data_IF_143557955604
#
_entry.id   IF_143557955604
#
_cell.length_a   1.000
_cell.length_b   1.000
_cell.length_c   1.000
_cell.angle_alpha   90.00
_cell.angle_beta   90.00
_cell.angle_gamma   90.00
#
_symmetry.space_group_name_H-M   'P 1'
#
loop_
_entity.id
_entity.type
_entity.pdbx_description
1 polymer ?
#
# COMPACT_ATOMS: atom_id res chain seq x y z
N UNK A 1 -20.94 -54.76 -16.54
CA UNK A 1 -20.10 -53.82 -15.70
C UNK A 1 -18.66 -54.03 -15.92
N UNK A 2 -18.15 -53.34 -16.77
CA UNK A 2 -16.57 -53.79 -16.97
C UNK A 2 -15.86 -53.14 -15.69
N UNK A 3 -15.92 -53.47 -14.86
CA UNK A 3 -14.19 -53.06 -13.82
C UNK A 3 -13.20 -52.15 -14.58
N UNK A 4 -13.17 -50.80 -15.19
CA UNK A 4 -11.89 -50.25 -15.37
C UNK A 4 -10.47 -50.69 -14.55
N UNK A 5 -10.24 -51.72 -14.29
CA UNK A 5 -9.23 -52.13 -13.91
C UNK A 5 -7.92 -51.34 -13.93
N UNK A 6 -7.45 -49.96 -13.38
CA UNK A 6 -6.49 -49.15 -13.40
C UNK A 6 -5.04 -49.76 -13.10
N UNK A 7 -4.48 -49.30 -14.52
CA UNK A 7 -2.79 -50.11 -14.43
C UNK A 7 -1.94 -50.07 -13.27
N UNK A 8 -1.25 -50.39 -12.92
CA UNK A 8 -0.24 -50.36 -11.64
C UNK A 8 0.66 -48.96 -11.89
N UNK A 9 0.78 -48.19 -10.88
CA UNK A 9 1.64 -47.18 -11.12
C UNK A 9 3.08 -47.63 -11.45
N UNK A 10 3.46 -46.94 -12.60
CA UNK A 10 5.15 -47.17 -13.17
C UNK A 10 5.80 -46.95 -11.67
N UNK A 11 6.57 -48.03 -11.15
CA UNK A 11 7.43 -48.11 -10.30
C UNK A 11 8.76 -46.64 -10.66
N UNK A 12 8.87 -45.65 -9.75
CA UNK A 12 9.74 -44.78 -10.10
C UNK A 12 10.80 -44.90 -10.06
N UNK A 13 11.61 -45.03 -10.66
CA UNK A 13 13.46 -45.58 -11.07
C UNK A 13 14.07 -45.07 -9.27
N UNK A 14 14.09 -46.41 -8.54
CA UNK A 14 15.15 -46.20 -7.79
C UNK A 14 16.00 -45.17 -7.87
N UNK A 15 15.97 -43.90 -6.63
CA UNK A 15 17.00 -42.84 -6.59
C UNK A 15 18.44 -44.22 -6.41
N UNK A 16 19.43 -43.70 -7.34
CA UNK A 16 20.56 -44.22 -6.68
C UNK A 16 21.48 -44.00 -5.49
N UNK A 17 21.98 -44.72 -4.83
CA UNK A 17 22.40 -44.57 -3.50
C UNK A 17 23.59 -43.35 -3.62
N UNK A 18 23.36 -42.69 -2.71
CA UNK A 18 24.86 -41.45 -2.25
C UNK A 18 26.06 -42.08 -2.37
N UNK A 19 26.67 -41.66 -3.25
CA UNK A 19 27.97 -41.58 -3.59
C UNK A 19 28.77 -41.93 -2.17
N UNK A 20 29.93 -42.57 -1.89
CA UNK A 20 30.71 -41.98 -0.77
C UNK A 20 31.43 -40.45 -0.86
N UNK A 21 31.32 -40.10 -1.32
CA UNK A 21 32.20 -39.03 -1.56
C UNK A 21 30.53 -37.77 -1.16
N UNK A 22 29.15 -38.20 -1.46
CA UNK A 22 28.20 -37.46 -1.25
C UNK A 22 28.05 -37.58 0.15
N UNK A 23 28.28 -38.60 1.05
CA UNK A 23 27.71 -38.88 2.24
C UNK A 23 28.81 -38.03 3.20
N UNK A 24 29.88 -38.40 3.03
CA UNK A 24 31.32 -37.67 3.66
C UNK A 24 30.82 -35.77 2.88
N UNK A 25 30.26 -35.58 2.42
CA UNK A 25 29.71 -33.69 1.72
C UNK A 25 29.16 -33.36 2.80
N UNK A 26 28.11 -34.29 2.83
CA UNK A 26 27.13 -34.28 4.25
C UNK A 26 27.14 -34.09 5.32
N UNK A 27 28.20 -35.07 5.58
CA UNK A 27 28.39 -35.52 7.33
C UNK A 27 29.39 -33.96 7.23
N UNK A 28 30.19 -33.43 6.67
CA UNK A 28 30.49 -31.93 6.90
C UNK A 28 30.19 -30.69 7.14
N UNK A 29 28.82 -31.12 5.97
CA UNK A 29 28.13 -30.02 5.80
C UNK A 29 27.24 -30.09 7.16
N UNK A 30 26.75 -31.44 7.76
CA UNK A 30 25.90 -31.02 8.87
C UNK A 30 26.82 -31.25 10.25
N UNK A 31 27.92 -31.02 10.04
CA UNK A 31 29.31 -30.93 11.49
C UNK A 31 29.13 -29.03 10.97
N UNK A 32 29.27 -28.54 10.01
CA UNK A 32 29.59 -26.97 10.26
C UNK A 32 28.03 -26.25 10.34
N UNK A 33 26.42 -27.05 10.00
CA UNK A 33 25.67 -26.43 10.10
C UNK A 33 25.27 -26.88 11.74
N UNK A 34 25.47 -27.78 12.39
CA UNK A 34 25.49 -27.94 13.99
C UNK A 34 26.18 -26.60 15.11
N UNK A 35 27.16 -26.25 14.52
CA UNK A 35 28.01 -25.26 15.08
C UNK A 35 27.36 -24.23 14.93
N UNK A 36 26.62 -23.68 13.68
CA UNK A 36 25.58 -22.98 13.24
C UNK A 36 24.32 -22.79 14.08
N UNK A 37 24.20 -23.79 14.91
CA UNK A 37 23.01 -24.35 15.76
C UNK A 37 23.42 -23.67 16.74
N UNK A 38 24.32 -23.94 17.28
CA UNK A 38 25.22 -23.89 18.95
C UNK A 38 25.65 -22.41 18.55
N UNK A 39 25.90 -21.58 17.50
CA UNK A 39 26.28 -19.86 17.71
C UNK A 39 25.03 -19.29 18.64
N UNK A 40 25.61 -18.82 19.31
CA UNK A 40 24.82 -17.56 20.07
C UNK A 40 25.44 -16.39 19.99
N UNK A 41 26.28 -16.28 19.13
CA UNK A 41 27.35 -14.82 18.86
C UNK A 41 26.29 -13.52 18.48
N UNK A 42 25.63 -13.60 17.65
CA UNK A 42 24.87 -12.70 17.47
C UNK A 42 23.55 -12.06 17.99
N UNK A 43 23.08 -12.89 19.54
CA UNK A 43 22.37 -12.46 20.54
C UNK A 43 23.27 -12.11 21.06
N UNK A 44 24.61 -12.86 21.54
CA UNK A 44 25.18 -12.05 22.73
C UNK A 44 25.77 -10.92 21.97
N UNK A 45 25.70 -10.54 20.77
CA UNK A 45 26.26 -8.74 20.19
C UNK A 45 25.56 -7.89 20.78
N UNK A 46 24.18 -7.83 21.08
CA UNK A 46 23.04 -7.04 20.39
C UNK A 46 22.06 -7.50 21.77
N UNK A 47 22.53 -8.69 22.46
CA UNK A 47 21.34 -8.46 24.00
C UNK A 47 20.93 -7.25 24.89
N UNK A 48 22.29 -6.52 24.79
CA UNK A 48 22.01 -5.37 25.80
C UNK A 48 21.36 -4.49 25.73
N UNK A 49 20.48 -4.00 27.05
CA UNK A 49 19.85 -3.44 27.17
C UNK A 49 20.14 -2.06 26.23
N UNK A 50 18.96 -1.30 25.28
CA UNK A 50 19.76 0.00 24.71
C UNK A 50 20.85 -0.13 23.93
N UNK A 51 21.45 -1.10 23.62
CA UNK A 51 21.92 -1.49 22.18
C UNK A 51 21.75 -1.07 21.07
N UNK A 52 20.33 -1.25 20.78
CA UNK A 52 19.67 -0.81 19.53
C UNK A 52 18.55 0.28 20.16
N UNK A 53 19.51 1.58 19.72
CA UNK A 53 18.89 3.28 19.92
C UNK A 53 18.37 3.75 19.05
N UNK A 54 19.35 3.63 17.62
CA UNK A 54 18.90 4.56 16.65
C UNK A 54 18.34 3.44 15.51
N UNK A 55 17.95 4.29 14.61
CA UNK A 55 16.94 4.14 13.62
C UNK A 55 18.16 3.13 12.67
N UNK A 56 18.99 3.31 12.28
CA UNK A 56 19.92 2.88 11.61
C UNK A 56 20.41 1.23 12.20
N UNK A 57 20.95 1.67 13.41
CA UNK A 57 21.38 0.57 14.42
C UNK A 57 20.17 -0.76 14.43
N UNK A 58 19.28 0.24 14.50
CA UNK A 58 17.53 -0.62 14.43
C UNK A 58 17.80 -1.45 12.98
N UNK A 59 17.97 -0.48 12.17
CA UNK A 59 17.69 -1.53 10.40
C UNK A 59 18.99 -2.25 10.37
N UNK A 60 19.91 -2.43 10.99
CA UNK A 60 20.75 -2.86 10.38
C UNK A 60 20.58 -4.42 11.48
N UNK A 61 20.26 -4.45 12.44
CA UNK A 61 20.05 -5.70 13.08
C UNK A 61 18.84 -6.15 12.81
N UNK A 62 17.65 -5.78 12.17
CA UNK A 62 16.99 -6.26 11.40
C UNK A 62 17.44 -7.12 9.68
N UNK A 63 18.19 -6.18 9.24
CA UNK A 63 18.95 -7.01 8.12
C UNK A 63 19.86 -8.01 8.16
N UNK A 64 20.69 -8.15 9.44
CA UNK A 64 21.21 -9.20 10.11
C UNK A 64 20.98 -10.32 10.73
N UNK A 65 19.54 -9.69 11.37
CA UNK A 65 18.49 -10.79 11.76
C UNK A 65 18.09 -11.71 10.86
N UNK A 66 17.49 -10.85 9.92
CA UNK A 66 17.16 -11.61 8.30
C UNK A 66 18.25 -12.70 8.08
N UNK A 67 19.25 -12.45 7.51
CA UNK A 67 20.09 -13.28 7.23
C UNK A 67 20.83 -14.50 7.90
N UNK A 68 20.78 -14.30 9.55
CA UNK A 68 20.87 -15.55 10.54
C UNK A 68 19.64 -16.41 11.02
N UNK A 69 18.78 -15.97 10.48
CA UNK A 69 17.26 -16.87 10.00
C UNK A 69 17.51 -17.61 9.11
N UNK A 70 17.99 -17.21 7.53
CA UNK A 70 18.14 -17.67 6.45
C UNK A 70 19.11 -19.14 6.72
N UNK A 71 20.38 -18.74 7.69
CA UNK A 71 21.87 -19.30 7.73
C UNK A 71 21.20 -20.37 8.52
N UNK A 72 20.01 -20.23 9.62
CA UNK A 72 19.67 -20.83 11.18
C UNK A 72 18.55 -22.16 10.02
N UNK A 73 17.86 -21.78 8.77
CA UNK A 73 17.14 -22.65 7.97
C UNK A 73 18.13 -23.70 6.99
N UNK A 74 18.49 -22.72 6.47
CA UNK A 74 19.67 -23.88 5.85
C UNK A 74 19.96 -24.92 6.66
N UNK A 75 21.18 -24.50 7.63
CA UNK A 75 21.82 -25.54 8.86
C UNK A 75 20.39 -26.54 9.14
N UNK A 76 19.52 -25.94 9.36
CA UNK A 76 18.65 -27.38 9.58
C UNK A 76 18.41 -27.89 8.63
N UNK A 77 18.49 -28.18 7.35
CA UNK A 77 18.15 -28.48 6.45
C UNK A 77 19.71 -29.47 6.16
N UNK A 78 20.49 -29.12 6.01
CA UNK A 78 21.74 -29.31 6.31
C UNK A 78 22.18 -30.98 7.11
N UNK A 79 21.57 -30.70 8.32
CA UNK A 79 21.41 -31.62 9.06
C UNK A 79 20.01 -32.42 8.84
N UNK A 80 19.43 -32.15 8.47
CA UNK A 80 18.15 -32.76 8.25
C UNK A 80 18.33 -33.75 7.00
N UNK A 81 19.31 -33.22 6.08
CA UNK A 81 20.00 -34.87 5.18
C UNK A 81 20.47 -35.52 5.60
N UNK A 82 21.51 -35.47 6.53
CA UNK A 82 22.25 -36.20 7.12
C UNK A 82 21.48 -36.79 8.11
N UNK A 83 20.42 -36.72 8.72
CA UNK A 83 20.23 -37.48 9.67
C UNK A 83 19.02 -38.30 9.16
N UNK A 84 18.51 -38.28 7.42
CA UNK A 84 18.05 -39.41 6.72
C UNK A 84 18.94 -40.33 6.61
N UNK A 85 20.20 -40.26 6.88
CA UNK A 85 21.50 -41.42 7.15
C UNK A 85 21.26 -42.46 8.19
N UNK A 86 20.89 -41.79 9.43
CA UNK A 86 20.93 -42.54 10.67
C UNK A 86 20.20 -43.35 10.96
N UNK A 87 20.29 -44.19 11.78
CA UNK A 87 19.26 -44.99 12.01
C UNK A 87 18.22 -43.79 12.97
N UNK A 88 18.64 -43.29 13.89
CA UNK A 88 17.58 -42.81 14.60
C UNK A 88 17.07 -41.12 14.09
N UNK A 89 16.35 -41.64 12.68
CA UNK A 89 16.23 -40.44 12.30
C UNK A 89 15.29 -39.40 13.06
N UNK A 90 14.58 -39.88 13.76
CA UNK A 90 13.34 -38.62 13.99
C UNK A 90 13.95 -38.23 15.48
N UNK A 91 14.86 -38.64 16.42
CA UNK A 91 15.94 -38.02 17.43
C UNK A 91 16.59 -36.88 16.70
N UNK A 92 17.73 -37.24 15.80
CA UNK A 92 18.35 -36.05 15.15
C UNK A 92 17.52 -35.13 14.37
N UNK A 93 16.64 -35.41 13.85
CA UNK A 93 16.01 -34.10 13.20
C UNK A 93 15.45 -33.33 14.54
N UNK A 94 14.60 -33.81 16.00
CA UNK A 94 13.98 -33.45 16.96
C UNK A 94 15.25 -32.85 17.48
N UNK A 95 16.22 -33.04 17.59
CA UNK A 95 17.38 -32.11 18.12
C UNK A 95 17.69 -30.75 17.83
N UNK A 96 18.27 -31.17 16.14
CA UNK A 96 17.91 -30.24 15.13
C UNK A 96 17.18 -28.59 15.25
N UNK A 97 15.90 -29.45 15.31
CA UNK A 97 14.86 -28.35 15.90
C UNK A 97 14.44 -28.13 17.23
N UNK A 98 15.07 -28.50 17.95
CA UNK A 98 14.96 -27.59 19.21
C UNK A 98 16.25 -26.68 19.24
N UNK A 99 17.22 -26.73 19.01
CA UNK A 99 18.31 -25.98 18.52
C UNK A 99 17.77 -24.73 17.70
N UNK A 100 17.35 -24.97 16.45
CA UNK A 100 16.47 -24.08 15.66
C UNK A 100 15.55 -22.95 16.42
N UNK A 101 14.84 -23.38 17.39
CA UNK A 101 14.19 -22.82 17.72
C UNK A 101 14.34 -22.03 18.93
N UNK A 102 15.21 -22.32 19.42
CA UNK A 102 16.54 -21.47 20.76
C UNK A 102 16.65 -20.24 19.94
N UNK A 103 17.40 -20.92 18.81
CA UNK A 103 18.23 -19.52 17.84
C UNK A 103 17.16 -18.86 17.26
N UNK A 104 16.13 -19.03 16.51
CA UNK A 104 15.49 -18.31 16.11
C UNK A 104 14.28 -17.38 16.74
N UNK A 105 14.19 -17.99 18.09
CA UNK A 105 13.38 -16.94 19.04
C UNK A 105 14.56 -15.89 19.46
N UNK A 106 16.16 -16.47 19.87
CA UNK A 106 16.27 -15.15 20.29
C UNK A 106 16.80 -14.04 19.28
N UNK A 107 17.07 -14.95 17.95
CA UNK A 107 17.28 -13.32 16.76
C UNK A 107 15.82 -12.90 16.36
N UNK A 108 14.62 -13.46 16.40
CA UNK A 108 13.08 -12.96 16.66
C UNK A 108 13.00 -11.48 17.61
N UNK A 109 13.57 -12.18 19.01
CA UNK A 109 13.86 -11.57 19.98
C UNK A 109 14.37 -9.87 20.17
N UNK A 110 15.03 -9.79 19.06
CA UNK A 110 16.44 -9.06 18.83
C UNK A 110 15.70 -8.22 17.62
N UNK A 111 15.08 -8.90 16.42
CA UNK A 111 14.44 -7.65 15.66
C UNK A 111 13.19 -6.84 16.13
N UNK A 112 12.41 -8.20 16.85
CA UNK A 112 11.25 -7.36 17.79
C UNK A 112 11.59 -5.73 18.03
N UNK A 113 12.62 -6.07 19.16
CA UNK A 113 12.92 -4.73 20.14
C UNK A 113 13.28 -3.94 18.43
N UNK A 114 14.31 -4.22 17.85
CA UNK A 114 14.53 -2.96 16.30
C UNK A 114 13.27 -2.67 15.98
N UNK A 115 12.66 -3.21 15.49
CA UNK A 115 11.14 -2.96 14.63
C UNK A 115 10.40 -2.09 15.98
N UNK A 116 10.64 -1.83 17.13
CA UNK A 116 10.18 -1.51 18.19
C UNK A 116 10.45 -0.07 18.03
N UNK A 117 12.21 0.47 18.17
CA UNK A 117 12.52 1.78 17.89
C UNK A 117 12.17 2.23 16.42
N UNK A 118 12.28 1.46 15.08
CA UNK A 118 11.67 2.21 13.77
C UNK A 118 10.41 2.68 14.24
N UNK A 119 9.87 1.78 14.58
CA UNK A 119 7.92 2.40 15.27
C UNK A 119 8.04 3.21 15.57
N UNK A 120 9.00 3.76 16.82
CA UNK A 120 8.44 4.64 17.43
C UNK A 120 9.46 5.58 17.64
N UNK A 121 10.27 5.93 16.61
CA UNK A 121 10.91 7.11 15.89
C UNK A 121 10.03 7.84 14.41
N UNK A 122 9.18 6.68 13.93
CA UNK A 122 8.11 7.39 12.91
C UNK A 122 7.00 7.84 13.64
N UNK A 123 6.72 7.23 14.69
CA UNK A 123 5.34 7.71 15.23
C UNK A 123 5.55 9.00 16.09
N UNK A 124 7.09 9.18 16.29
CA UNK A 124 7.82 10.54 16.57
C UNK A 124 7.36 11.51 15.87
N UNK A 125 7.71 11.50 14.51
CA UNK A 125 7.95 11.88 13.66
C UNK A 125 6.60 12.41 13.27
N UNK A 126 5.65 11.22 13.35
CA UNK A 126 4.09 12.17 12.67
C UNK A 126 3.57 12.56 13.67
N UNK A 127 4.22 12.42 15.14
CA UNK A 127 3.71 13.40 15.79
C UNK A 127 3.98 14.95 15.84
N UNK A 128 5.71 14.69 15.22
CA UNK A 128 5.95 16.33 15.30
C UNK A 128 5.29 16.68 14.03
N UNK A 129 4.88 16.45 12.78
CA UNK A 129 4.38 16.66 11.50
C UNK A 129 2.81 17.24 11.63
N UNK A 130 2.37 16.40 12.53
CA UNK A 130 0.80 16.69 13.18
C UNK A 130 0.80 18.06 14.02
N UNK A 131 2.00 18.33 14.90
CA UNK A 131 2.42 19.62 15.84
C UNK A 131 2.35 20.40 14.83
N UNK A 132 3.25 20.57 13.82
CA UNK A 132 3.68 21.77 12.95
C UNK A 132 2.68 22.13 12.44
N UNK A 133 1.19 21.03 11.68
CA UNK A 133 0.62 21.46 10.75
C UNK A 133 -0.35 22.07 11.25
N UNK A 134 -0.68 21.66 12.67
CA UNK A 134 -1.35 22.53 14.08
C UNK A 134 -1.12 23.97 14.37
N UNK A 135 0.17 23.69 14.29
CA UNK A 135 0.90 25.28 14.60
C UNK A 135 0.79 26.02 13.22
N UNK A 136 0.41 25.87 12.46
CA UNK A 136 0.26 26.45 11.02
C UNK A 136 -1.48 27.20 11.71
N UNK A 137 -1.21 28.94 10.91
CA UNK A 137 -1.99 29.29 11.33
C UNK A 137 -3.59 28.93 10.22
N UNK A 138 -4.77 28.52 11.29
CA UNK A 138 -5.78 28.28 10.74
C UNK A 138 -6.05 28.75 9.33
N UNK A 139 -6.20 28.78 8.09
CA UNK A 139 -7.01 29.25 7.40
C UNK A 139 -7.61 30.27 7.41
N UNK A 140 -7.32 31.20 7.01
CA UNK A 140 -8.37 32.65 7.17
C UNK A 140 -10.16 32.20 7.11
N UNK A 141 -10.97 31.90 7.86
CA UNK A 141 -12.44 31.76 7.41
C UNK A 141 -12.57 32.06 6.13
N UNK A 142 -12.83 31.55 5.00
CA UNK A 142 -14.01 31.97 4.17
C UNK A 142 -14.74 32.70 4.21
N UNK A 143 -14.90 33.99 4.17
CA UNK A 143 -16.41 34.70 4.60
C UNK A 143 -17.35 34.42 3.20
N UNK A 144 -18.20 33.60 3.27
CA UNK A 144 -18.74 33.28 2.74
C UNK A 144 -20.03 34.77 2.88
N UNK A 145 -20.21 35.47 1.96
CA UNK A 145 -21.24 36.60 2.01
C UNK A 145 -22.52 35.87 2.92
N UNK A 146 -22.79 36.86 3.90
CA UNK A 146 -24.15 36.07 4.52
C UNK A 146 -25.24 36.17 3.52
N UNK A 147 -26.01 34.72 3.33
CA UNK A 147 -27.31 34.95 2.39
C UNK A 147 -28.26 36.11 2.66
N UNK A 148 -28.33 36.92 1.76
CA UNK A 148 -29.28 37.57 2.40
C UNK A 148 -30.74 36.51 2.11
N UNK A 149 -31.26 36.48 2.80
CA UNK A 149 -32.74 35.80 3.17
C UNK A 149 -33.36 36.74 2.04
N UNK A 150 -33.19 37.09 1.36
CA UNK A 150 -34.67 37.35 0.82
C UNK A 150 -35.99 36.52 1.31
N UNK A 151 -36.64 37.63 1.64
CA UNK A 151 -38.32 37.30 2.33
C UNK A 151 -38.52 36.23 0.94
N UNK A 152 -39.76 35.47 1.14
CA UNK A 152 -40.27 34.33 -0.05
C UNK A 152 -41.15 36.02 -0.36
N UNK A 153 -40.71 36.34 -1.84
CA UNK A 153 -41.82 37.49 -1.80
C UNK A 153 -43.42 36.72 -2.69
N UNK A 154 -44.38 37.04 -2.45
CA UNK A 154 -45.81 36.06 -2.92
C UNK A 154 -45.73 36.29 -4.36
N UNK A 155 -47.07 34.95 -4.40
CA UNK A 155 -46.63 34.54 -5.82
C UNK A 155 -46.81 35.30 -6.78
N UNK A 156 -45.85 35.50 -7.56
CA UNK A 156 -46.34 36.75 -8.93
C UNK A 156 -47.32 35.82 -9.84
N UNK A 157 -48.72 36.23 -10.23
CA UNK A 157 -49.31 35.99 -11.36
C UNK A 157 -48.36 35.57 -13.04
N UNK A 158 -48.28 34.62 -13.40
CA UNK A 158 -47.51 34.68 -14.64
C UNK A 158 -48.41 35.19 -16.24
N UNK A 159 -48.38 36.60 -15.97
CA UNK A 159 -48.99 37.12 -17.26
C UNK A 159 -47.94 36.93 -18.62
N UNK A 160 -48.17 36.10 -19.83
CA UNK A 160 -47.17 36.22 -20.62
C UNK A 160 -46.64 37.33 -21.67
N UNK A 161 -45.39 37.63 -21.54
CA UNK A 161 -45.23 38.83 -22.01
C UNK A 161 -44.67 38.34 -23.54
N UNK A 162 -44.57 39.02 -24.65
CA UNK A 162 -44.18 38.80 -26.15
C UNK A 162 -42.71 38.75 -26.00
N UNK A 163 -41.97 37.90 -26.91
CA UNK A 163 -40.81 37.97 -27.02
C UNK A 163 -40.15 39.07 -27.48
N UNK A 164 -39.48 40.21 -27.18
CA UNK A 164 -38.28 40.90 -28.40
C UNK A 164 -36.84 40.66 -28.75
N UNK A 165 -36.92 40.27 -29.52
CA UNK A 165 -34.84 39.91 -29.97
C UNK A 165 -33.96 40.37 -28.95
N UNK A 166 -32.66 39.82 -28.63
CA UNK A 166 -31.82 40.13 -27.66
C UNK A 166 -30.36 41.13 -28.97
N UNK A 167 -30.50 42.13 -28.36
CA UNK A 167 -29.45 42.84 -28.77
C UNK A 167 -28.16 42.62 -28.27
N UNK A 168 -27.12 42.52 -29.23
CA UNK A 168 -25.55 42.00 -28.86
C UNK A 168 -24.70 42.81 -27.95
N UNK A 169 -23.58 42.86 -27.05
CA UNK A 169 -23.17 43.39 -26.14
C UNK A 169 -21.96 44.19 -26.51
N UNK A 170 -22.05 45.09 -25.67
CA UNK A 170 -21.00 46.71 -25.81
C UNK A 170 -19.60 46.45 -25.08
N UNK A 171 -18.76 46.24 -25.75
CA UNK A 171 -17.79 46.18 -25.45
C UNK A 171 -17.26 47.65 -24.56
N UNK A 172 -16.34 47.05 -23.20
CA UNK A 172 -15.65 48.33 -22.60
C UNK A 172 -14.35 48.47 -22.74
N UNK A 173 -13.70 49.19 -22.82
CA UNK A 173 -12.26 49.87 -22.96
C UNK A 173 -11.47 49.95 -21.62
N UNK A 174 -10.28 49.21 -21.57
CA UNK A 174 -9.49 49.64 -20.10
C UNK A 174 -9.18 50.60 -20.05
N UNK A 175 -9.16 51.25 -18.78
CA UNK A 175 -8.67 52.83 -18.67
C UNK A 175 -7.14 52.49 -18.53
N UNK A 176 -6.63 53.73 -19.11
CA UNK A 176 -5.00 54.13 -18.54
C UNK A 176 -4.70 55.34 -17.56
N UNK A 177 -3.75 55.35 -17.25
CA UNK A 177 -3.72 55.81 -15.35
C UNK A 177 -3.49 57.41 -16.04
N UNK A 178 -4.09 58.33 -14.92
CA UNK A 178 -4.00 59.46 -14.77
C UNK A 178 -2.29 59.70 -14.48
N UNK A 179 -1.74 61.16 -15.41
CA UNK A 179 -0.71 62.03 -14.54
C UNK A 179 -1.73 63.41 -14.65
N UNK A 180 -1.05 63.96 -13.47
CA UNK A 180 -2.05 65.15 -13.11
C UNK A 180 -1.33 66.44 -13.78
N UNK A 181 -2.33 67.88 -13.50
CA UNK A 181 -2.94 68.36 -14.41
C UNK A 181 -1.42 69.85 -14.79
N UNK A 182 -1.43 70.91 -15.71
CA UNK A 182 -1.31 71.72 -15.53
C UNK A 182 -2.40 72.81 -16.13
N UNK A 183 -2.82 74.11 -15.96
CA UNK A 183 -3.39 74.93 -16.28
C UNK A 183 -3.45 75.65 -18.20
N UNK A 184 -4.44 76.60 -18.53
CA UNK A 184 -4.54 77.65 -19.30
C UNK A 184 -4.35 76.82 -20.39
N UNK A 185 -5.11 77.74 -21.85
CA UNK A 185 -6.12 78.67 -22.33
C UNK A 185 -7.03 78.57 -22.84
N UNK A 186 -8.06 79.08 -22.42
CA UNK A 186 -9.36 79.10 -23.50
C UNK A 186 -8.99 79.89 -24.79
N UNK A 187 -9.01 79.66 -25.91
CA UNK A 187 -9.39 80.33 -26.87
C UNK A 187 -10.46 79.61 -28.20
N UNK A 188 -11.16 81.15 -28.78
CA UNK A 188 -12.16 80.99 -29.20
C UNK A 188 -12.48 80.07 -30.59
N UNK A 189 -13.75 79.12 -31.13
CA UNK A 189 -13.93 78.50 -32.30
C UNK A 189 -13.94 79.07 -33.51
N UNK A 190 -13.18 78.24 -34.57
CA UNK A 190 -13.40 78.76 -35.80
C UNK A 190 -14.35 77.72 -36.61
N UNK A 191 -15.35 77.33 -37.09
CA UNK A 191 -15.97 76.14 -38.07
C UNK A 191 -15.47 75.89 -39.03
N UNK A 192 -15.15 74.61 -39.45
CA UNK A 192 -15.02 74.07 -41.05
C UNK A 192 -15.76 72.93 -41.32
N UNK A 193 -17.01 72.84 -41.77
CA UNK A 193 -17.57 72.23 -43.18
C UNK A 193 -17.51 70.78 -42.80
N UNK A 194 -18.20 69.55 -43.50
CA UNK A 194 -18.44 68.55 -43.27
C UNK A 194 -17.41 67.54 -44.05
N UNK A 195 -18.17 66.15 -43.68
CA UNK A 195 -17.43 64.68 -44.45
C UNK A 195 -15.86 64.19 -44.74
N UNK A 196 -15.94 62.94 -43.99
CA UNK A 196 -15.80 61.56 -44.82
C UNK A 196 -15.74 60.88 -43.96
N UNK A 197 -16.22 59.32 -44.53
CA UNK A 197 -16.35 58.12 -43.39
C UNK A 197 -15.57 57.56 -42.79
N UNK A 198 -15.66 56.98 -41.43
CA UNK A 198 -14.34 56.47 -40.95
C UNK A 198 -14.22 54.78 -41.25
N UNK A 199 -13.41 55.12 -42.11
CA UNK A 199 -12.05 53.81 -42.40
C UNK A 199 -11.98 53.11 -41.09
N UNK A 200 -12.78 51.57 -40.90
CA UNK A 200 -12.62 50.90 -40.03
C UNK A 200 -11.39 50.03 -40.87
N UNK A 201 -10.21 50.31 -39.70
CA UNK A 201 -8.96 49.75 -39.93
C UNK A 201 -9.14 48.09 -39.72
N UNK A 202 -8.67 46.77 -40.42
CA UNK A 202 -9.09 45.99 -40.41
C UNK A 202 -8.54 45.50 -38.80
N UNK A 203 -8.73 44.86 -37.80
CA UNK A 203 -8.20 44.18 -36.79
C UNK A 203 -6.46 43.20 -37.04
N UNK A 204 -5.07 44.34 -36.96
CA UNK A 204 -3.99 43.14 -37.24
C UNK A 204 -4.41 42.21 -36.24
N UNK A 205 -3.97 40.64 -37.32
CA UNK A 205 -3.87 39.68 -37.63
C UNK A 205 -3.19 39.18 -36.19
N UNK A 206 -3.13 38.71 -35.11
CA UNK A 206 -2.52 38.07 -34.09
C UNK A 206 -1.39 37.42 -34.70
N UNK A 207 -0.55 38.05 -34.27
CA UNK A 207 1.07 37.61 -34.81
C UNK A 207 0.63 35.66 -34.46
N UNK A 208 1.42 35.30 -35.44
CA UNK A 208 1.15 33.85 -35.49
C UNK A 208 2.09 32.96 -34.34
N UNK A 209 2.84 33.76 -33.68
CA UNK A 209 3.43 33.55 -32.26
C UNK A 209 2.53 33.69 -31.41
N UNK A 210 1.60 34.07 -30.87
CA UNK A 210 0.53 34.18 -29.78
C UNK A 210 -0.28 33.01 -30.52
N UNK A 211 -0.46 32.74 -31.87
CA UNK A 211 -1.66 31.50 -31.78
C UNK A 211 -0.88 30.19 -31.06
N UNK A 212 0.66 30.20 -31.53
CA UNK A 212 1.70 29.05 -31.37
C UNK A 212 2.01 28.76 -30.41
N UNK A 213 2.03 29.87 -29.11
CA UNK A 213 2.13 30.02 -27.81
C UNK A 213 0.76 29.74 -27.21
N UNK A 214 -0.55 29.84 -27.51
CA UNK A 214 -1.44 29.71 -27.06
C UNK A 214 -1.85 27.90 -27.16
N UNK A 215 -1.21 27.61 -28.01
CA UNK A 215 -1.68 25.92 -28.78
C UNK A 215 -0.54 25.58 -27.85
N UNK A 216 0.57 25.53 -27.44
CA UNK A 216 1.40 25.07 -26.47
C UNK A 216 0.77 25.24 -24.96
N UNK A 217 0.30 26.01 -24.57
CA UNK A 217 0.15 25.98 -22.99
C UNK A 217 -1.63 25.41 -23.34
N UNK A 218 -2.57 25.15 -24.23
CA UNK A 218 -3.73 24.42 -24.47
C UNK A 218 -3.34 22.79 -23.98
N UNK A 219 -2.46 22.69 -24.80
CA UNK A 219 -1.43 21.08 -24.91
C UNK A 219 -1.29 20.96 -23.48
N UNK A 220 0.03 21.44 -23.01
CA UNK A 220 0.13 21.50 -21.52
C UNK A 220 -1.01 21.18 -20.45
N UNK A 221 -2.06 22.12 -21.00
CA UNK A 221 -3.14 22.27 -19.91
C UNK A 221 -4.13 20.73 -19.92
N UNK A 222 -4.51 20.50 -21.49
CA UNK A 222 -4.57 19.07 -21.82
C UNK A 222 -3.35 18.09 -21.40
N UNK A 223 -2.74 18.12 -21.25
CA UNK A 223 -1.65 17.00 -20.57
C UNK A 223 -1.82 16.62 -19.32
N UNK A 224 -1.87 17.97 -18.33
CA UNK A 224 -2.23 18.04 -17.05
C UNK A 224 -3.43 17.57 -16.66
N UNK A 225 -4.65 18.02 -16.94
CA UNK A 225 -5.66 17.31 -16.75
C UNK A 225 -5.62 15.91 -16.99
N UNK A 226 -5.31 15.25 -18.18
CA UNK A 226 -5.06 13.80 -18.44
C UNK A 226 -3.86 13.12 -17.38
N UNK A 227 -2.99 13.70 -17.35
CA UNK A 227 -1.99 13.51 -15.95
C UNK A 227 -3.35 12.67 -14.57
N UNK A 228 -3.75 14.17 -14.47
CA UNK A 228 -4.77 13.84 -13.03
C UNK A 228 -5.68 12.73 -12.91
N UNK A 229 -6.29 12.59 -14.51
CA UNK A 229 -7.32 11.50 -14.06
C UNK A 229 -6.33 9.94 -13.90
N UNK A 230 -5.45 9.83 -14.97
CA UNK A 230 -4.50 8.47 -14.80
C UNK A 230 -4.19 8.68 -13.87
N UNK A 231 -3.85 9.58 -12.76
CA UNK A 231 -3.37 9.71 -11.38
C UNK A 231 -4.20 9.36 -9.98
N UNK A 232 -5.64 9.57 -10.64
CA UNK A 232 -7.22 9.44 -10.51
C UNK A 232 -7.06 7.72 -10.48
N UNK A 233 -7.21 7.24 -11.62
CA UNK A 233 -7.69 5.94 -11.73
C UNK A 233 -6.09 5.01 -11.23
N UNK A 234 -5.54 5.28 -11.23
CA UNK A 234 -4.43 4.46 -10.68
C UNK A 234 -4.90 4.54 -8.72
N UNK A 235 -5.08 5.87 -8.28
CA UNK A 235 -5.76 5.32 -6.65
C UNK A 235 -6.54 4.73 -6.91
N UNK A 236 -7.47 4.66 -7.84
CA UNK A 236 -8.94 4.05 -7.50
C UNK A 236 -8.39 2.41 -7.28
N UNK A 237 -7.45 2.07 -8.62
CA UNK A 237 -7.30 1.07 -8.79
C UNK A 237 -6.12 0.26 -7.53
N UNK A 238 -5.32 0.84 -7.11
CA UNK A 238 -4.92 0.44 -5.73
C UNK A 238 -5.83 0.05 -4.52
N UNK A 239 -6.77 1.08 -4.61
CA UNK A 239 -7.92 1.32 -3.26
C UNK A 239 -8.46 -0.56 -3.42
N UNK A 240 -8.78 -0.65 -4.63
CA UNK A 240 -9.84 -2.23 -5.32
C UNK A 240 -8.69 -2.81 -4.89
N UNK A 241 -7.38 -2.98 -5.25
CA UNK A 241 -6.58 -3.87 -5.18
C UNK A 241 -6.31 -4.20 -3.60
N UNK A 242 -6.48 -3.23 -2.91
CA UNK A 242 -5.84 -3.40 -1.44
C UNK A 242 -7.41 -4.18 -0.67
N UNK A 243 -8.63 -3.35 -1.22
CA UNK A 243 -9.95 -4.07 -1.10
C UNK A 243 -10.06 -5.38 -1.12
N UNK A 244 -9.99 -6.00 -2.27
CA UNK A 244 -9.78 -7.35 -2.83
C UNK A 244 -8.90 -8.46 -2.10
N UNK A 245 -7.59 -7.21 -2.06
CA UNK A 245 -6.09 -8.43 -0.53
C UNK A 245 -7.76 -8.49 0.37
N UNK A 246 -7.89 -7.65 0.91
CA UNK A 246 -9.11 -7.82 2.34
C UNK A 246 -10.17 -8.63 2.23
N UNK A 247 -10.45 -8.74 1.50
CA UNK A 247 -12.07 -9.69 0.97
C UNK A 247 -11.08 -10.74 1.02
N UNK A 248 -10.01 -11.44 0.10
CA UNK A 248 -9.58 -13.13 -0.09
C UNK A 248 -8.81 -13.02 1.34
N UNK A 249 -8.61 -12.33 2.08
CA UNK A 249 -7.49 -12.56 3.94
C UNK A 249 -9.30 -12.72 4.45
N UNK A 250 -10.48 -12.41 4.57
CA UNK A 250 -11.81 -12.60 5.23
C UNK A 250 -12.22 -14.20 5.11
N UNK A 251 -12.23 -14.22 3.46
CA UNK A 251 -12.40 -15.59 3.03
C UNK A 251 -11.55 -16.76 3.41
N UNK A 252 -10.29 -16.31 3.66
CA UNK A 252 -9.25 -17.17 3.91
C UNK A 252 -9.37 -17.71 5.37
N UNK A 253 -9.77 -16.67 6.33
CA UNK A 253 -9.81 -16.77 7.84
C UNK A 253 -11.12 -17.63 8.06
N UNK A 254 -12.52 -17.30 7.09
CA UNK A 254 -13.54 -18.29 7.14
C UNK A 254 -13.69 -19.42 6.64
N UNK A 255 -12.98 -19.70 5.91
CA UNK A 255 -12.62 -21.35 5.51
C UNK A 255 -11.51 -21.81 6.24
N UNK A 256 -10.78 -21.24 6.96
CA UNK A 256 -9.97 -22.07 8.51
C UNK A 256 -10.64 -22.01 9.42
N UNK A 257 -11.83 -21.06 9.38
CA UNK A 257 -12.55 -21.61 10.68
C UNK A 257 -14.04 -22.60 10.47
N UNK A 258 -14.04 -22.72 9.21
CA UNK A 258 -15.32 -23.49 9.30
C UNK A 258 -14.52 -25.08 9.17
N UNK A 259 -13.38 -24.98 8.70
CA UNK A 259 -12.66 -25.97 8.56
C UNK A 259 -12.22 -26.93 10.08
N UNK A 260 -11.94 -25.95 11.00
CA UNK A 260 -11.41 -26.08 12.42
C UNK A 260 -12.76 -26.51 13.48
N UNK A 261 -14.23 -26.11 12.57
CA UNK A 261 -15.50 -26.50 12.91
C UNK A 261 -15.42 -28.48 12.53
N UNK A 262 -15.35 -28.25 11.24
CA UNK A 262 -15.64 -29.96 11.25
C UNK A 262 -15.12 -30.78 11.17
N UNK A 263 -13.30 -29.91 12.16
CA UNK A 263 -12.54 -31.66 12.58
C UNK A 263 -13.00 -30.95 13.80
N UNK A 264 -13.29 -30.44 14.57
CA UNK A 264 -13.87 -30.39 15.98
C UNK A 264 -15.22 -31.60 16.33
N UNK A 265 -15.78 -31.21 15.36
CA UNK A 265 -17.09 -32.04 14.99
C UNK A 265 -16.95 -33.51 14.59
N UNK A 266 -15.62 -33.68 14.19
CA UNK A 266 -15.56 -35.00 13.42
C UNK A 266 -14.93 -35.58 14.43
N UNK A 267 -14.37 -35.11 15.88
CA UNK A 267 -13.35 -35.31 16.97
C UNK A 267 -14.15 -35.87 17.96
N UNK A 268 -15.22 -34.68 17.83
CA UNK A 268 -16.34 -35.38 18.84
C UNK A 268 -16.92 -36.84 18.09
N UNK A 269 -17.70 -36.46 17.25
CA UNK A 269 -18.03 -37.63 16.81
C UNK A 269 -17.55 -39.05 16.90
N UNK A 270 -15.96 -39.21 16.62
CA UNK A 270 -14.93 -39.99 17.28
C UNK A 270 -14.50 -40.44 18.80
N UNK A 271 -15.37 -39.69 19.28
CA UNK A 271 -15.41 -39.85 20.75
C UNK A 271 -16.20 -40.53 21.38
N UNK A 272 -17.79 -40.28 20.95
CA UNK A 272 -19.03 -40.40 20.87
C UNK A 272 -19.02 -42.06 20.10
N UNK A 273 -18.61 -42.40 18.92
CA UNK A 273 -18.00 -43.73 18.80
C UNK A 273 -17.18 -44.81 19.67
N UNK A 274 -15.96 -43.95 19.84
CA UNK A 274 -15.17 -44.71 21.24
C UNK A 274 -16.33 -44.74 22.10
N UNK A 275 -16.49 -43.86 22.85
CA UNK A 275 -17.88 -44.36 24.23
C UNK A 275 -18.63 -45.15 23.75
N UNK A 276 -19.54 -44.63 22.83
CA UNK A 276 -20.28 -46.08 22.35
C UNK A 276 -20.17 -47.31 22.25
N UNK A 277 -18.80 -48.10 22.14
CA UNK A 277 -17.82 -48.79 21.78
C UNK A 277 -17.44 -50.02 23.07
N UNK A 278 -17.39 -48.67 23.81
CA UNK A 278 -16.22 -49.01 25.43
C UNK A 278 -17.96 -49.79 26.04
N UNK A 279 -18.96 -48.58 26.33
CA UNK A 279 -19.92 -49.09 26.90
C UNK A 279 -20.81 -50.13 26.46
N UNK A 280 -20.45 -50.48 25.67
CA UNK A 280 -20.94 -51.69 24.74
C UNK A 280 -20.21 -53.01 25.03
N UNK A 281 -19.11 -52.49 25.46
CA UNK A 281 -17.92 -53.73 25.92
C UNK A 281 -18.55 -54.49 27.61
N UNK A 282 -18.33 -53.73 28.57
CA UNK A 282 -19.42 -53.62 30.08
C UNK A 282 -20.56 -54.20 30.20
N UNK A 283 -21.35 -53.63 29.18
CA UNK A 283 -22.95 -54.23 29.48
C UNK A 283 -23.23 -55.59 28.83
N UNK A 284 -21.61 -56.54 28.10
CA UNK A 284 -21.71 -57.92 27.95
C UNK A 284 -21.37 -58.65 29.01
N UNK A 285 -20.95 -58.16 30.11
CA UNK A 285 -20.38 -58.86 31.16
C UNK A 285 -21.39 -58.49 32.63
N UNK A 286 -22.48 -57.59 32.30
CA UNK A 286 -23.53 -57.43 33.49
C UNK A 286 -24.86 -58.00 32.97
#
# INVERSE_FOLDING_TARGET
>A
MRSKLLPPAEAQPERPAPSDEELARRERAAAEAQAVLEDHSFYDAWKGEGRIRTVDEAEEVIAKGERELARIEKAVDDVRLHCYGKFLVNRCIDQAKRLSYEREREVRRLMMRAHDVVRTARNAELKAERAAEAAKPAPEPVTLPKPLLKKPSEPIEFVPRERKAPSEPVRVAPKTPKTPSEPLSIEPKTPKAPSEPLAIEPKTAESENAADERARLESENEAYYNAKQLEAKKRLDEAEATAAKRRAEREAKQKKFEESLKEREAAQKRYEERRKSQDSGLAQFF
#
